data_IF_494881239795
#
_entry.id   IF_494881239795
#
_cell.length_a   1.000
_cell.length_b   1.000
_cell.length_c   1.000
_cell.angle_alpha   90.00
_cell.angle_beta   90.00
_cell.angle_gamma   90.00
#
_symmetry.space_group_name_H-M   'P 1'
#
loop_
_entity.id
_entity.type
_entity.pdbx_description
1 polymer ?
#
# COMPACT_ATOMS: atom_id res chain seq x y z
N UNK A 1 10.83 14.88 36.07
CA UNK A 1 11.74 14.07 35.01
C UNK A 1 10.50 13.69 34.19
N UNK A 2 10.68 14.33 32.82
CA UNK A 2 9.63 14.02 31.89
C UNK A 2 9.94 13.30 30.67
N UNK A 3 9.56 12.00 30.44
CA UNK A 3 9.99 11.13 29.80
C UNK A 3 10.14 11.44 28.19
N UNK A 4 11.46 11.45 27.77
CA UNK A 4 11.59 11.74 26.41
C UNK A 4 11.26 10.82 25.55
N UNK A 5 10.47 11.43 24.81
CA UNK A 5 9.14 10.19 23.99
C UNK A 5 10.05 10.66 22.62
N UNK A 6 10.24 9.42 21.84
CA UNK A 6 10.98 9.45 20.94
C UNK A 6 10.69 10.61 19.50
N UNK A 7 11.91 10.63 18.82
CA UNK A 7 11.68 12.03 17.89
C UNK A 7 10.84 11.58 16.70
N UNK A 8 10.04 10.62 16.78
CA UNK A 8 9.11 10.24 15.48
C UNK A 8 7.79 11.06 15.11
N UNK A 9 7.46 12.23 16.13
CA UNK A 9 6.63 12.86 16.38
C UNK A 9 6.63 14.46 15.53
N UNK A 10 6.84 14.75 14.53
CA UNK A 10 7.17 15.92 13.59
C UNK A 10 6.11 15.59 12.40
N UNK A 11 5.55 14.87 11.79
CA UNK A 11 4.58 14.73 11.03
C UNK A 11 3.17 13.96 10.93
N UNK A 12 2.39 14.67 11.30
CA UNK A 12 1.10 13.81 11.77
C UNK A 12 0.44 13.16 13.37
N UNK A 13 0.96 14.35 14.50
CA UNK A 13 -0.17 14.14 15.67
C UNK A 13 -1.48 13.95 14.88
N UNK A 14 -2.42 13.27 15.36
CA UNK A 14 -4.36 13.19 15.20
C UNK A 14 -4.27 14.19 16.03
N UNK A 15 -5.07 15.37 15.06
CA UNK A 15 -5.93 16.24 15.65
C UNK A 15 -6.75 16.22 16.95
N UNK A 16 -7.38 15.26 17.65
CA UNK A 16 -7.60 14.97 19.22
C UNK A 16 -6.45 14.67 19.89
N UNK A 17 -5.22 14.81 19.93
CA UNK A 17 -4.61 14.64 20.76
C UNK A 17 -3.54 16.16 20.63
N UNK A 18 -3.83 17.31 20.02
CA UNK A 18 -3.70 18.60 19.56
C UNK A 18 -4.44 19.31 21.11
N UNK A 19 -3.56 20.39 21.82
CA UNK A 19 -4.57 21.64 22.22
C UNK A 19 -5.09 22.01 21.46
N UNK A 20 -6.44 22.83 21.70
CA UNK A 20 -7.56 23.24 21.06
C UNK A 20 -6.37 24.45 20.60
N UNK A 21 -5.58 25.15 21.05
CA UNK A 21 -4.95 26.68 20.45
C UNK A 21 -4.17 26.01 19.39
N UNK A 22 -3.54 24.73 19.06
CA UNK A 22 -2.97 24.76 18.09
C UNK A 22 -3.51 24.36 17.23
N UNK A 23 -4.84 23.59 17.28
CA UNK A 23 -5.96 23.31 16.19
C UNK A 23 -6.24 24.61 14.97
N UNK A 24 -6.61 25.86 15.92
CA UNK A 24 -7.21 27.05 15.31
C UNK A 24 -5.93 27.66 14.16
N UNK A 25 -4.60 27.29 14.51
CA UNK A 25 -3.54 27.73 13.72
C UNK A 25 -3.18 27.06 12.51
N UNK A 26 -3.32 25.73 12.28
CA UNK A 26 -3.08 25.02 11.31
C UNK A 26 -3.65 24.44 10.01
N UNK A 27 -2.95 25.73 9.26
CA UNK A 27 -2.49 25.27 7.86
C UNK A 27 -2.66 24.12 7.56
N UNK A 28 -3.84 23.41 7.17
CA UNK A 28 -3.99 21.72 6.38
C UNK A 28 -4.01 22.72 4.91
N UNK A 29 -2.40 21.77 4.54
CA UNK A 29 -2.45 21.70 2.78
C UNK A 29 -4.30 20.74 2.53
N UNK A 30 -4.92 21.83 1.67
CA UNK A 30 -6.37 21.57 1.34
C UNK A 30 -6.07 19.87 1.53
N UNK A 31 -7.16 19.32 1.87
CA UNK A 31 -7.76 17.80 1.54
C UNK A 31 -7.79 18.14 0.33
N UNK A 32 -6.76 16.92 -1.09
CA UNK A 32 -7.31 16.81 -2.44
C UNK A 32 -8.32 16.17 -1.84
N UNK A 33 -9.39 16.66 -3.08
CA UNK A 33 -10.35 16.07 -2.79
C UNK A 33 -10.41 14.97 -4.31
N UNK A 34 -10.40 13.45 -3.74
CA UNK A 34 -10.23 12.63 -4.95
C UNK A 34 -11.93 12.04 -4.86
N UNK A 35 -12.31 12.00 -6.19
CA UNK A 35 -13.49 10.96 -6.78
C UNK A 35 -13.33 9.80 -5.68
N UNK A 36 -14.04 9.41 -5.41
CA UNK A 36 -13.95 8.32 -4.23
C UNK A 36 -14.72 6.97 -4.92
N UNK A 37 -14.59 6.09 -4.62
CA UNK A 37 -15.77 4.74 -5.47
C UNK A 37 -15.60 3.24 -4.47
N UNK A 38 -16.24 2.35 -4.62
CA UNK A 38 -16.58 1.01 -3.83
C UNK A 38 -15.17 0.06 -4.25
N UNK A 39 -14.82 -0.69 -3.23
CA UNK A 39 -14.11 -2.08 -3.43
C UNK A 39 -13.96 -2.45 -4.61
N UNK A 40 -15.28 -2.75 -5.68
CA UNK A 40 -15.25 -3.32 -6.35
C UNK A 40 -14.70 -2.88 -7.88
N UNK A 41 -14.92 -1.40 -7.68
CA UNK A 41 -14.52 -0.43 -9.07
C UNK A 41 -13.04 -0.35 -9.07
N UNK A 42 -12.50 -0.22 -7.47
CA UNK A 42 -10.86 -0.50 -7.39
C UNK A 42 -10.54 -1.95 -7.74
N UNK A 43 -11.07 -3.29 -7.81
CA UNK A 43 -10.75 -4.25 -8.18
C UNK A 43 -10.68 -4.42 -9.75
N UNK A 44 -11.80 -3.15 -10.48
CA UNK A 44 -11.91 -2.91 -12.06
C UNK A 44 -10.69 -2.14 -12.22
N UNK A 45 -10.35 -1.01 -11.48
CA UNK A 45 -9.09 -0.49 -11.92
C UNK A 45 -7.82 -1.04 -11.95
N UNK A 46 -7.63 -1.98 -11.10
CA UNK A 46 -6.29 -2.97 -10.87
C UNK A 46 -6.33 -3.77 -11.94
N UNK A 47 -7.65 -4.26 -12.48
CA UNK A 47 -7.46 -5.32 -14.10
C UNK A 47 -7.06 -4.36 -15.18
N UNK A 48 -7.50 -2.77 -15.10
CA UNK A 48 -6.96 -2.30 -15.94
C UNK A 48 -5.64 -1.97 -16.17
N UNK A 49 -4.61 -1.85 -14.90
CA UNK A 49 -3.48 -1.72 -14.61
C UNK A 49 -3.21 -0.56 -14.22
N UNK A 50 -4.34 0.36 -13.18
CA UNK A 50 -4.26 1.25 -12.08
C UNK A 50 -3.23 1.19 -11.08
N UNK A 51 -3.33 2.02 -10.17
CA UNK A 51 -2.76 1.98 -8.99
C UNK A 51 -4.16 2.56 -8.26
N UNK A 52 -4.53 1.96 -6.92
CA UNK A 52 -5.34 2.83 -6.14
C UNK A 52 -5.17 2.73 -5.13
N UNK A 53 -5.79 3.48 -3.60
CA UNK A 53 -5.67 3.35 -2.35
C UNK A 53 -6.38 3.76 -1.78
N UNK A 54 -6.51 3.82 -0.63
CA UNK A 54 -7.63 4.23 0.62
C UNK A 54 -7.23 5.69 0.48
N UNK A 55 -8.55 6.45 0.85
CA UNK A 55 -8.12 7.60 1.54
C UNK A 55 -7.37 7.59 3.35
N UNK A 56 -7.71 6.86 3.75
CA UNK A 56 -7.74 6.71 5.50
C UNK A 56 -5.93 5.72 5.17
N UNK A 57 -5.61 5.73 4.26
CA UNK A 57 -4.09 5.35 4.09
C UNK A 57 -2.68 6.38 4.13
N UNK A 58 -3.43 7.51 3.18
CA UNK A 58 -2.60 7.99 2.50
C UNK A 58 -1.67 9.46 3.52
N UNK A 59 -1.18 9.36 4.62
CA UNK A 59 -0.20 10.16 5.28
C UNK A 59 1.31 9.57 4.83
N UNK A 60 1.74 7.96 3.97
CA UNK A 60 2.55 7.80 3.50
C UNK A 60 2.96 7.64 1.64
N UNK A 61 1.90 8.08 1.18
CA UNK A 61 1.64 7.67 -0.40
C UNK A 61 1.75 6.09 -0.61
N UNK A 62 0.99 5.36 0.12
CA UNK A 62 0.66 4.09 -0.26
C UNK A 62 -0.82 3.71 -1.05
N UNK A 63 -0.17 2.98 -1.94
CA UNK A 63 -1.02 2.54 -3.23
C UNK A 63 -1.20 0.68 -3.56
N UNK A 64 -2.18 0.20 -3.81
CA UNK A 64 -2.20 -1.12 -4.87
C UNK A 64 -1.80 -1.17 -6.19
N UNK A 65 -1.30 -2.08 -6.83
CA UNK A 65 -1.78 -2.51 -7.96
C UNK A 65 -1.57 -3.98 -8.22
N UNK A 66 -2.15 -4.38 -9.47
CA UNK A 66 -1.82 -5.74 -10.06
C UNK A 66 -0.96 -5.97 -10.57
N UNK A 67 0.26 -6.86 -10.53
CA UNK A 67 0.75 -7.92 -10.62
C UNK A 67 0.52 -8.77 -11.92
N UNK A 68 0.61 -9.00 -13.01
CA UNK A 68 -0.12 -9.67 -13.80
C UNK A 68 0.79 -11.13 -13.95
N UNK A 69 -0.09 -12.14 -14.11
CA UNK A 69 0.55 -13.22 -14.14
C UNK A 69 1.77 -13.49 -14.97
N UNK A 70 2.97 -13.87 -15.04
CA UNK A 70 3.61 -14.13 -16.11
C UNK A 70 4.93 -15.14 -15.75
N UNK A 71 6.02 -15.74 -16.93
CA UNK A 71 6.84 -16.46 -17.06
C UNK A 71 8.04 -15.97 -16.40
N UNK A 72 8.31 -16.57 -15.00
CA UNK A 72 9.53 -16.32 -14.26
C UNK A 72 10.83 -17.07 -14.95
N UNK A 73 11.72 -16.67 -15.32
CA UNK A 73 12.95 -17.29 -15.90
C UNK A 73 13.72 -17.64 -14.48
N UNK A 74 14.34 -18.93 -14.14
CA UNK A 74 15.06 -18.99 -13.24
C UNK A 74 16.16 -18.59 -12.73
N UNK A 75 17.19 -17.84 -14.05
CA UNK A 75 18.18 -16.60 -13.61
C UNK A 75 17.90 -15.61 -13.15
N UNK A 76 16.50 -15.48 -12.85
CA UNK A 76 16.09 -14.28 -12.66
C UNK A 76 15.50 -13.89 -11.28
N UNK A 77 15.82 -15.34 -10.87
CA UNK A 77 15.28 -16.19 -9.16
C UNK A 77 16.38 -15.65 -8.52
N UNK A 78 16.24 -14.91 -7.03
CA UNK A 78 17.15 -15.26 -5.80
C UNK A 78 16.31 -15.67 -5.15
N UNK A 79 15.07 -16.08 -4.93
CA UNK A 79 14.16 -16.57 -4.31
C UNK A 79 14.57 -18.24 -3.87
N UNK A 80 15.46 -19.10 -2.92
CA UNK A 80 15.58 -20.34 -2.94
C UNK A 80 14.77 -21.09 -2.64
N UNK A 81 13.43 -20.63 -2.07
CA UNK A 81 12.31 -21.44 -2.48
C UNK A 81 11.53 -21.36 -3.51
N UNK A 82 11.88 -20.47 -4.38
CA UNK A 82 10.99 -19.91 -5.37
C UNK A 82 11.52 -20.74 -6.41
N UNK A 83 12.89 -20.83 -6.30
CA UNK A 83 13.82 -22.67 -7.26
C UNK A 83 13.53 -23.48 -6.88
N UNK A 84 13.31 -23.90 -5.96
CA UNK A 84 12.45 -25.31 -5.28
C UNK A 84 11.48 -25.50 -6.05
N UNK A 85 10.42 -24.34 -6.41
CA UNK A 85 9.18 -24.86 -7.09
C UNK A 85 9.78 -25.51 -8.81
N UNK A 86 10.67 -25.26 -9.41
CA UNK A 86 10.93 -25.13 -11.08
C UNK A 86 10.69 -26.85 -11.12
N UNK A 87 10.45 -27.69 -12.06
CA UNK A 87 10.22 -28.91 -12.20
C UNK A 87 12.12 -29.29 -12.51
N UNK A 88 11.79 -30.30 -12.83
CA UNK A 88 13.58 -30.64 -13.54
C UNK A 88 13.52 -30.48 -14.67
N UNK A 89 14.92 -29.87 -14.98
CA UNK A 89 15.02 -29.52 -16.45
C UNK A 89 14.00 -28.23 -16.51
N UNK A 90 13.52 -27.60 -15.93
CA UNK A 90 13.16 -26.11 -16.43
C UNK A 90 13.70 -25.09 -16.19
N UNK A 91 13.52 -24.00 -16.86
CA UNK A 91 14.60 -22.75 -17.24
C UNK A 91 13.31 -21.27 -16.73
N UNK A 92 11.97 -22.23 -16.77
CA UNK A 92 10.68 -21.44 -16.41
C UNK A 92 9.72 -21.80 -15.66
N UNK A 93 9.10 -20.32 -14.75
CA UNK A 93 8.13 -21.22 -14.08
C UNK A 93 6.89 -20.11 -14.40
N UNK A 94 5.21 -20.67 -13.88
CA UNK A 94 4.57 -19.97 -14.37
C UNK A 94 3.81 -19.70 -12.95
N UNK A 95 4.50 -18.09 -12.48
CA UNK A 95 4.00 -17.27 -11.73
C UNK A 95 2.31 -16.77 -12.31
N UNK A 96 1.62 -16.90 -11.18
CA UNK A 96 0.12 -16.49 -11.19
C UNK A 96 -0.18 -14.83 -10.57
N UNK A 97 -0.98 -14.59 -10.97
CA UNK A 97 -1.05 -13.04 -11.26
C UNK A 97 -1.61 -12.70 -9.30
N UNK A 98 -0.84 -11.42 -8.70
CA UNK A 98 -0.86 -11.30 -7.52
C UNK A 98 -1.22 -9.19 -7.21
N UNK A 99 -1.76 -9.07 -6.12
CA UNK A 99 -1.87 -7.96 -5.92
C UNK A 99 -0.67 -7.59 -4.75
N UNK A 100 -0.24 -6.31 -5.16
CA UNK A 100 1.19 -5.54 -4.55
C UNK A 100 0.82 -4.56 -3.66
N UNK A 101 1.46 -4.24 -2.76
CA UNK A 101 1.08 -3.01 -1.93
C UNK A 101 2.52 -2.19 -2.25
N UNK A 102 2.76 -1.18 -2.50
CA UNK A 102 3.68 -0.29 -2.03
C UNK A 102 3.11 0.17 -0.45
N UNK A 103 4.11 -0.09 0.78
CA UNK A 103 3.91 0.29 2.07
C UNK A 103 5.16 0.93 2.44
N UNK A 104 4.93 1.54 3.82
CA UNK A 104 6.27 1.47 4.44
C UNK A 104 6.28 0.34 5.38
N UNK A 105 7.81 0.11 6.29
CA UNK A 105 8.04 -0.71 7.12
C UNK A 105 7.76 -0.13 8.66
N UNK A 106 7.74 -0.80 9.51
CA UNK A 106 7.39 -0.23 10.93
C UNK A 106 8.96 0.81 11.01
N UNK A 107 9.46 0.72 10.62
CA UNK A 107 10.89 2.02 10.37
C UNK A 107 10.90 3.06 9.65
N UNK A 108 9.70 3.01 8.80
CA UNK A 108 9.27 4.39 7.90
C UNK A 108 10.04 3.79 6.66
N UNK A 109 10.56 3.00 6.74
CA UNK A 109 10.99 2.47 4.91
C UNK A 109 10.50 2.25 4.18
N UNK A 110 10.88 2.29 2.63
CA UNK A 110 10.05 1.80 1.53
C UNK A 110 9.54 0.68 1.49
N UNK A 111 8.80 -0.17 1.41
CA UNK A 111 8.51 -1.90 1.26
C UNK A 111 7.47 -2.25 0.30
N UNK A 112 7.28 -3.24 0.05
CA UNK A 112 6.74 -3.62 -0.74
C UNK A 112 6.01 -5.36 -0.66
N UNK A 113 4.76 -4.84 -0.18
CA UNK A 113 4.33 -6.91 0.63
C UNK A 113 3.27 -7.39 -0.88
N UNK A 114 4.25 -8.26 -0.99
CA UNK A 114 3.73 -9.27 -2.32
C UNK A 114 2.30 -10.17 -2.01
N UNK A 115 1.51 -10.10 -2.32
CA UNK A 115 -0.04 -10.69 -1.84
C UNK A 115 -0.78 -10.05 -0.94
N UNK A 116 -0.87 -9.10 -1.16
CA UNK A 116 -2.02 -8.34 -0.27
C UNK A 116 -2.97 -8.69 -0.40
N UNK A 117 -3.78 -8.89 0.95
CA UNK A 117 -5.23 -9.43 1.18
C UNK A 117 -6.03 -8.18 1.46
N UNK A 118 -7.14 -8.49 0.94
CA UNK A 118 -7.96 -7.55 1.32
C UNK A 118 -9.06 -7.58 2.80
N UNK A 119 -8.56 -6.91 3.75
CA UNK A 119 -9.06 -7.43 4.94
C UNK A 119 -10.76 -6.85 4.64
N UNK A 120 -11.62 -7.26 5.53
CA UNK A 120 -12.91 -7.21 5.62
C UNK A 120 -13.53 -5.85 5.37
N UNK A 121 -12.84 -5.13 6.08
CA UNK A 121 -12.75 -3.47 6.30
C UNK A 121 -12.25 -2.46 4.76
N UNK A 122 -11.65 -3.39 3.99
CA UNK A 122 -11.27 -3.05 2.85
C UNK A 122 -12.53 -3.02 1.66
N UNK A 123 -13.20 -4.51 1.80
CA UNK A 123 -13.69 -4.63 0.97
C UNK A 123 -15.15 -3.89 1.07
N UNK A 124 -15.51 -3.76 2.08
CA UNK A 124 -16.83 -2.67 2.64
C UNK A 124 -16.16 -1.44 2.76
N UNK A 125 -15.01 -0.81 2.15
CA UNK A 125 -15.11 0.60 2.24
C UNK A 125 -15.66 1.09 0.31
N UNK A 126 -15.47 2.38 0.52
CA UNK A 126 -16.10 2.97 -0.51
C UNK A 126 -15.39 4.47 -0.35
N UNK A 127 -13.83 4.21 -0.16
CA UNK A 127 -13.11 5.17 0.24
C UNK A 127 -11.90 5.16 -1.08
N UNK A 128 -12.02 4.13 -1.72
CA UNK A 128 -11.15 4.02 -2.84
C UNK A 128 -10.89 4.91 -4.18
N UNK A 129 -9.70 5.40 -4.54
CA UNK A 129 -9.69 6.30 -5.39
C UNK A 129 -8.42 5.92 -6.30
N UNK A 130 -8.16 6.57 -7.28
CA UNK A 130 -6.76 6.37 -8.29
C UNK A 130 -5.71 6.81 -8.06
N UNK A 131 -4.43 6.60 -7.70
CA UNK A 131 -3.32 7.18 -7.93
C UNK A 131 -2.67 7.11 -9.37
N UNK A 132 -2.69 8.66 -9.55
CA UNK A 132 -2.18 8.86 -10.97
C UNK A 132 -0.67 9.34 -10.46
#
# INVERSE_FOLDING_TARGET
MAKRYPDYVQNQVPLYYMREELRENAEYPARKEYETFSFSEAIRKLKEGKKVARTGWNGKGMYIWLLPPAMVKREWCRDERLLECFGEGENELNCLGSIRMFTHDSTGRTAVLTGWLASQSDILSDDWYEVI
#
